data_IF_498596603538
#
_entry.id   IF_498596603538
#
_cell.length_a   1.000
_cell.length_b   1.000
_cell.length_c   1.000
_cell.angle_alpha   90.00
_cell.angle_beta   90.00
_cell.angle_gamma   90.00
#
_symmetry.space_group_name_H-M   'P 1'
#
loop_
_entity.id
_entity.type
_entity.pdbx_description
1 polymer ?
#
# COMPACT_ATOMS: atom_id res chain seq x y z
N UNK A 1 8.61 -18.42 10.80
CA UNK A 1 9.03 -19.50 11.68
C UNK A 1 7.50 -20.36 11.88
N UNK A 2 8.15 -21.62 12.18
CA UNK A 2 7.34 -22.81 11.96
C UNK A 2 6.55 -22.30 13.78
N UNK A 3 5.00 -22.14 13.71
CA UNK A 3 4.93 -21.83 14.84
C UNK A 3 4.51 -23.10 15.67
N UNK A 4 5.18 -22.92 16.94
CA UNK A 4 4.93 -24.06 17.82
C UNK A 4 3.93 -25.05 18.44
N UNK A 5 3.12 -25.24 17.47
CA UNK A 5 1.61 -25.99 17.82
C UNK A 5 1.45 -27.35 16.35
N UNK A 6 2.14 -28.21 17.07
CA UNK A 6 2.40 -29.94 16.65
C UNK A 6 0.40 -30.28 16.96
N UNK A 7 -0.32 -30.73 16.33
CA UNK A 7 -1.20 -31.13 16.58
C UNK A 7 -1.82 -32.71 16.22
N UNK A 8 -2.79 -33.16 16.89
CA UNK A 8 -2.95 -34.72 15.94
C UNK A 8 -4.51 -34.21 15.22
N UNK A 9 -4.39 -34.78 14.10
CA UNK A 9 -5.97 -34.81 13.03
C UNK A 9 -6.94 -34.17 13.94
N UNK A 10 -7.42 -35.76 14.86
CA UNK A 10 -8.72 -35.45 15.64
C UNK A 10 -8.49 -34.54 16.55
N UNK A 11 -7.52 -33.54 17.10
CA UNK A 11 -7.91 -32.33 17.77
C UNK A 11 -8.38 -30.91 16.82
N UNK A 12 -9.44 -30.02 17.48
CA UNK A 12 -10.35 -29.20 16.49
C UNK A 12 -9.43 -28.77 15.64
N UNK A 13 -9.94 -28.37 14.35
CA UNK A 13 -9.07 -27.80 12.75
C UNK A 13 -8.60 -26.26 14.07
N UNK A 14 -7.01 -26.11 13.63
CA UNK A 14 -5.99 -25.07 13.85
C UNK A 14 -6.85 -23.80 12.66
N UNK A 15 -7.34 -23.09 13.65
CA UNK A 15 -7.61 -21.53 13.37
C UNK A 15 -6.73 -21.07 12.32
N UNK A 16 -6.72 -20.80 11.05
CA UNK A 16 -5.78 -20.04 10.26
C UNK A 16 -5.69 -19.06 10.27
N UNK A 17 -4.28 -17.75 10.61
CA UNK A 17 -4.86 -16.56 10.82
C UNK A 17 -4.11 -16.22 9.42
N UNK A 18 -3.85 -14.91 9.39
CA UNK A 18 -3.20 -14.68 7.50
C UNK A 18 -1.88 -14.89 7.84
N UNK A 19 -1.44 -15.55 6.78
CA UNK A 19 0.27 -15.92 6.71
C UNK A 19 -0.05 -17.13 7.06
N UNK A 20 -1.03 -18.16 7.45
CA UNK A 20 -0.72 -19.46 7.24
C UNK A 20 -1.46 -20.50 6.63
N UNK A 21 -0.93 -21.79 6.69
CA UNK A 21 -1.70 -22.69 5.83
C UNK A 21 -1.58 -23.70 6.78
N UNK A 22 -1.89 -24.81 6.68
CA UNK A 22 -2.25 -26.47 7.05
C UNK A 22 -0.96 -27.62 6.26
N UNK A 23 -0.42 -27.79 6.81
CA UNK A 23 0.22 -29.22 6.63
C UNK A 23 0.18 -30.49 7.58
N UNK A 24 -0.81 -31.08 7.04
CA UNK A 24 -0.67 -32.91 7.22
C UNK A 24 0.54 -33.52 7.00
N UNK A 25 1.21 -34.31 8.06
CA UNK A 25 2.11 -35.08 7.65
C UNK A 25 1.95 -36.98 7.72
N UNK A 26 2.12 -37.36 6.47
CA UNK A 26 1.31 -38.83 6.94
C UNK A 26 2.71 -39.67 7.35
N UNK A 27 3.29 -40.14 8.44
CA UNK A 27 4.38 -40.65 9.05
C UNK A 27 4.47 -42.04 9.46
N UNK A 28 4.81 -42.69 10.00
CA UNK A 28 5.23 -43.84 10.77
C UNK A 28 5.27 -43.25 12.68
N UNK A 29 5.07 -44.20 13.30
CA UNK A 29 5.36 -43.78 14.72
C UNK A 29 6.77 -43.66 15.31
N UNK A 30 7.45 -42.62 15.94
CA UNK A 30 8.49 -42.43 16.16
C UNK A 30 9.56 -42.12 15.00
N UNK A 31 8.88 -41.05 14.30
CA UNK A 31 9.61 -40.19 13.40
C UNK A 31 9.69 -39.07 13.91
N UNK A 32 10.73 -37.32 13.20
CA UNK A 32 11.11 -36.54 14.31
C UNK A 32 10.61 -35.44 13.13
N UNK A 33 10.14 -34.57 12.65
CA UNK A 33 9.99 -33.41 11.91
C UNK A 33 11.12 -32.73 12.17
N UNK A 34 11.97 -32.44 11.69
CA UNK A 34 12.72 -30.99 11.63
C UNK A 34 12.50 -29.81 10.46
N UNK A 35 12.01 -28.70 11.21
CA UNK A 35 11.96 -27.63 9.66
C UNK A 35 13.28 -26.04 9.91
N UNK A 36 13.05 -25.34 8.72
CA UNK A 36 13.77 -24.75 8.78
C UNK A 36 13.19 -23.33 8.06
N UNK A 37 13.38 -22.12 8.03
CA UNK A 37 12.90 -21.01 7.50
C UNK A 37 13.90 -20.62 6.29
N UNK A 38 13.68 -20.66 5.02
CA UNK A 38 14.21 -20.34 4.57
C UNK A 38 14.72 -18.94 4.29
N UNK A 39 14.01 -18.16 4.76
CA UNK A 39 14.66 -16.76 4.86
C UNK A 39 15.51 -16.81 5.94
N UNK A 40 15.96 -17.86 6.94
CA UNK A 40 17.13 -17.29 7.76
C UNK A 40 18.48 -18.32 7.23
N UNK A 41 19.25 -17.68 6.51
CA UNK A 41 20.67 -18.83 5.52
C UNK A 41 21.50 -19.20 7.25
N UNK A 42 21.69 -18.66 8.05
CA UNK A 42 22.42 -19.17 9.20
C UNK A 42 22.04 -20.03 10.09
N UNK A 43 20.32 -20.38 9.78
CA UNK A 43 19.75 -21.28 11.03
C UNK A 43 20.07 -22.27 10.25
N UNK A 44 20.23 -23.38 11.63
CA UNK A 44 19.91 -24.36 11.56
C UNK A 44 18.70 -25.30 11.63
N UNK A 45 18.75 -26.79 11.15
CA UNK A 45 17.41 -27.12 11.34
C UNK A 45 16.59 -27.26 12.94
N UNK A 46 15.39 -27.07 13.34
CA UNK A 46 15.10 -26.82 14.34
C UNK A 46 13.95 -28.26 14.22
N UNK A 47 13.50 -28.96 15.24
CA UNK A 47 12.53 -29.70 15.78
C UNK A 47 11.45 -29.15 16.00
N UNK A 48 10.90 -29.70 15.02
CA UNK A 48 9.47 -29.10 15.14
C UNK A 48 8.41 -30.28 15.91
N UNK A 49 8.24 -31.35 15.76
CA UNK A 49 7.40 -32.40 15.98
C UNK A 49 8.20 -33.71 16.58
N UNK A 50 7.79 -34.19 17.41
CA UNK A 50 7.58 -35.73 17.05
C UNK A 50 6.68 -36.65 17.61
N UNK A 51 6.41 -37.46 16.39
CA UNK A 51 5.53 -38.15 16.01
C UNK A 51 5.04 -39.54 16.54
N UNK A 52 4.34 -39.63 17.72
CA UNK A 52 3.61 -40.52 18.73
C UNK A 52 2.59 -41.34 17.76
N UNK A 53 1.97 -40.83 16.34
CA UNK A 53 0.63 -41.35 16.03
C UNK A 53 1.55 -41.12 14.32
N UNK A 54 0.91 -42.10 13.33
CA UNK A 54 0.62 -41.82 11.89
C UNK A 54 0.62 -40.41 11.64
N UNK A 55 -0.15 -40.22 11.93
CA UNK A 55 -0.47 -38.62 11.18
C UNK A 55 -0.61 -37.38 12.01
N UNK A 56 -0.26 -36.07 12.04
CA UNK A 56 0.36 -35.14 12.43
C UNK A 56 -0.24 -33.78 11.79
N UNK A 57 -0.72 -32.69 12.05
CA UNK A 57 -0.95 -31.45 11.35
C UNK A 57 -0.47 -30.40 12.27
N UNK A 58 0.21 -29.43 11.25
CA UNK A 58 1.08 -28.06 11.62
C UNK A 58 0.47 -27.17 10.80
N UNK A 59 0.65 -26.20 11.03
CA UNK A 59 0.64 -25.00 11.08
C UNK A 59 1.75 -24.08 10.35
N UNK A 60 2.14 -24.20 9.19
CA UNK A 60 2.94 -23.54 8.27
C UNK A 60 2.79 -22.07 8.03
N UNK A 61 4.20 -21.31 8.10
CA UNK A 61 4.06 -19.82 7.61
C UNK A 61 4.37 -19.84 5.91
N UNK A 62 3.56 -19.06 5.68
CA UNK A 62 3.14 -18.71 3.90
C UNK A 62 3.89 -17.91 3.39
N UNK A 63 4.62 -16.85 4.25
CA UNK A 63 5.28 -15.82 3.85
C UNK A 63 7.09 -15.85 3.71
N UNK A 64 7.34 -16.74 3.64
CA UNK A 64 8.76 -17.86 3.02
C UNK A 64 9.01 -19.18 2.83
N UNK A 65 9.77 -19.12 2.48
CA UNK A 65 10.08 -21.38 1.35
C UNK A 65 10.58 -21.80 3.25
N UNK A 66 10.03 -22.85 3.18
CA UNK A 66 9.88 -23.65 4.26
C UNK A 66 11.07 -25.17 3.99
N UNK A 67 12.01 -25.30 4.45
CA UNK A 67 13.20 -26.65 4.45
C UNK A 67 12.39 -27.70 5.18
N UNK A 68 12.15 -28.67 4.95
CA UNK A 68 11.39 -29.73 5.49
C UNK A 68 12.39 -31.13 5.67
N UNK A 69 12.47 -31.77 6.97
CA UNK A 69 13.38 -33.13 6.76
C UNK A 69 12.50 -33.73 8.06
N UNK A 70 12.12 -34.92 7.37
CA UNK A 70 11.65 -36.57 8.59
C UNK A 70 12.88 -37.28 8.52
N UNK A 71 13.06 -37.50 9.44
CA UNK A 71 13.85 -38.87 10.24
C UNK A 71 13.58 -39.71 11.04
N UNK A 72 13.53 -40.89 10.92
CA UNK A 72 13.07 -42.16 11.90
C UNK A 72 13.75 -42.56 13.02
N UNK A 73 13.47 -43.33 13.94
CA UNK A 73 13.77 -43.34 14.99
C UNK A 73 15.41 -43.86 15.13
N UNK A 74 15.99 -44.48 14.74
CA UNK A 74 17.48 -44.82 13.88
C UNK A 74 18.08 -43.62 13.37
N UNK A 75 17.50 -42.50 13.21
CA UNK A 75 18.53 -40.78 12.75
C UNK A 75 18.50 -40.95 11.24
N UNK A 76 17.51 -42.25 10.53
CA UNK A 76 18.16 -42.09 9.09
C UNK A 76 17.16 -41.36 8.55
N UNK A 77 17.72 -40.01 7.28
CA UNK A 77 17.05 -39.13 6.73
C UNK A 77 15.97 -39.93 6.01
N UNK A 78 14.54 -39.83 6.15
CA UNK A 78 13.25 -40.67 4.98
C UNK A 78 13.32 -39.86 4.31
N UNK A 79 12.78 -38.54 4.64
CA UNK A 79 12.55 -37.27 3.22
C UNK A 79 12.80 -36.15 3.87
N UNK A 80 13.89 -35.15 2.51
CA UNK A 80 14.45 -33.79 2.91
C UNK A 80 13.91 -33.18 1.73
N UNK A 81 13.17 -32.12 2.20
CA UNK A 81 12.96 -31.42 1.01
C UNK A 81 13.66 -29.79 1.20
N UNK A 82 14.22 -29.07 0.14
CA UNK A 82 15.07 -28.07 -0.02
C UNK A 82 14.74 -27.15 0.29
N UNK A 83 13.44 -26.91 -0.56
CA UNK A 83 12.46 -25.63 -0.45
C UNK A 83 11.27 -25.79 -0.95
N UNK A 84 9.47 -25.76 0.01
CA UNK A 84 8.60 -25.34 -0.41
C UNK A 84 7.84 -24.16 -0.27
N UNK A 85 7.09 -23.43 -0.57
CA UNK A 85 6.48 -22.40 -0.11
C UNK A 85 4.81 -22.41 -0.18
N UNK A 86 4.60 -22.53 0.68
CA UNK A 86 2.89 -22.75 1.04
C UNK A 86 1.77 -21.47 0.74
N UNK A 87 1.07 -21.51 -0.35
CA UNK A 87 0.13 -20.54 -0.39
C UNK A 87 -1.31 -20.25 0.84
N UNK A 88 -1.67 -19.33 1.26
CA UNK A 88 -2.47 -18.66 2.51
C UNK A 88 -4.05 -19.13 2.14
N UNK A 89 -3.90 -20.09 3.47
CA UNK A 89 -5.25 -21.27 3.66
C UNK A 89 -5.11 -22.34 2.72
N UNK A 90 -4.11 -22.63 2.19
CA UNK A 90 -4.15 -23.66 1.44
C UNK A 90 -3.98 -24.98 2.64
N UNK A 91 -4.32 -26.59 2.28
CA UNK A 91 -4.00 -27.66 2.88
C UNK A 91 -3.38 -28.23 2.01
N UNK A 92 -2.22 -28.66 2.47
CA UNK A 92 -1.43 -29.39 2.20
C UNK A 92 -0.88 -30.83 2.95
N UNK A 93 -1.11 -32.03 2.04
CA UNK A 93 -0.23 -33.09 2.71
C UNK A 93 0.98 -33.93 2.42
N UNK A 94 1.93 -34.09 3.16
CA UNK A 94 3.21 -34.78 2.99
C UNK A 94 3.12 -35.94 3.55
N UNK A 95 3.57 -36.80 1.84
CA UNK A 95 3.74 -38.57 2.21
C UNK A 95 5.44 -38.71 2.75
N UNK A 96 5.43 -39.57 3.72
CA UNK A 96 6.54 -40.14 4.44
C UNK A 96 7.48 -40.78 3.18
N UNK A 97 6.62 -42.12 2.40
CA UNK A 97 6.83 -42.82 1.40
C UNK A 97 7.37 -42.49 0.51
N UNK A 98 6.77 -41.30 -0.47
CA UNK A 98 7.00 -40.83 -1.96
C UNK A 98 7.45 -39.54 -1.53
N UNK A 99 8.11 -38.80 -0.18
CA UNK A 99 8.34 -37.35 -0.15
C UNK A 99 7.72 -35.99 -1.03
N UNK A 100 6.74 -36.49 -1.36
CA UNK A 100 5.64 -35.39 -1.84
C UNK A 100 4.82 -34.76 -1.12
N UNK A 101 4.41 -33.78 -1.27
CA UNK A 101 3.28 -32.85 -0.90
C UNK A 101 2.27 -32.77 -1.85
N UNK A 102 0.85 -33.22 -1.60
CA UNK A 102 0.17 -33.16 -2.43
C UNK A 102 -1.00 -31.99 -1.74
N UNK A 103 -1.24 -30.85 -2.67
CA UNK A 103 -2.32 -30.09 -2.42
C UNK A 103 -3.59 -30.50 -2.47
N UNK A 104 -4.48 -30.72 -1.06
CA UNK A 104 -5.43 -31.03 -0.94
C UNK A 104 -6.74 -30.53 -0.90
N UNK A 105 -6.28 -28.92 -0.52
CA UNK A 105 -7.24 -28.02 -1.23
C UNK A 105 -6.42 -26.87 -1.59
N UNK A 106 -6.98 -25.74 -3.16
CA UNK A 106 -6.09 -25.04 -3.19
C UNK A 106 -5.94 -23.71 -2.60
N UNK A 107 -4.68 -23.22 -2.51
CA UNK A 107 -4.58 -22.07 -1.59
C UNK A 107 -5.85 -20.60 -2.27
N UNK A 108 -6.33 -20.05 -1.01
CA UNK A 108 -6.88 -18.64 -1.64
C UNK A 108 -6.36 -18.07 -2.34
N UNK A 109 -6.98 -17.41 -3.15
CA UNK A 109 -5.86 -16.47 -4.36
C UNK A 109 -6.45 -15.02 -3.92
N UNK A 110 -5.39 -14.47 -2.92
CA UNK A 110 -5.35 -13.13 -2.10
C UNK A 110 -5.88 -12.21 -3.61
N UNK A 111 -5.60 -11.90 -4.78
CA UNK A 111 -5.03 -10.95 -5.69
C UNK A 111 -6.66 -11.07 -6.25
N UNK A 112 -7.45 -12.17 -6.17
CA UNK A 112 -8.11 -12.26 -6.97
C UNK A 112 -9.81 -11.24 -6.86
N UNK A 113 -9.90 -10.43 -5.27
CA UNK A 113 -11.11 -10.01 -4.71
C UNK A 113 -10.32 -8.26 -5.33
N UNK A 114 -9.07 -8.32 -5.57
CA UNK A 114 -8.64 -6.90 -5.99
C UNK A 114 -8.46 -6.43 -7.20
N UNK A 115 -8.20 -7.62 -8.10
CA UNK A 115 -8.55 -7.53 -9.46
C UNK A 115 -9.85 -7.03 -9.90
N UNK A 116 -11.35 -7.36 -9.28
CA UNK A 116 -12.74 -7.21 -9.01
C UNK A 116 -12.43 -5.15 -8.79
N UNK A 117 -12.11 -5.26 -8.12
CA UNK A 117 -11.95 -4.12 -7.37
C UNK A 117 -11.48 -2.75 -8.34
N UNK A 118 -10.23 -3.46 -8.92
CA UNK A 118 -9.89 -2.65 -10.01
C UNK A 118 -10.60 -2.43 -10.87
N UNK A 119 -11.18 -3.55 -11.68
CA UNK A 119 -11.75 -3.84 -12.89
C UNK A 119 -13.25 -3.08 -12.59
N UNK A 120 -13.91 -2.92 -11.30
CA UNK A 120 -14.95 -2.14 -11.02
C UNK A 120 -14.52 -0.41 -10.99
N UNK A 121 -13.48 -0.35 -10.40
CA UNK A 121 -13.19 0.97 -10.83
C UNK A 121 -13.02 1.60 -11.83
N UNK A 122 -12.23 0.90 -13.02
CA UNK A 122 -12.11 1.39 -14.37
C UNK A 122 -13.44 0.94 -15.01
N UNK A 123 -14.09 0.75 -14.48
CA UNK A 123 -15.60 0.33 -15.58
C UNK A 123 -16.34 1.61 -14.97
N UNK A 124 -16.16 1.40 -13.74
CA UNK A 124 -17.06 3.31 -12.94
C UNK A 124 -16.33 4.23 -13.64
N UNK A 125 -14.94 4.47 -13.65
CA UNK A 125 -14.37 5.85 -14.36
C UNK A 125 -15.01 6.15 -15.78
N UNK A 126 -14.64 4.90 -16.75
CA UNK A 126 -15.32 4.56 -17.99
C UNK A 126 -16.55 4.82 -18.43
N UNK A 127 -17.47 4.56 -17.27
CA UNK A 127 -18.83 4.88 -17.62
C UNK A 127 -19.14 6.18 -17.22
N UNK A 128 -18.37 6.53 -15.91
CA UNK A 128 -18.51 8.22 -16.14
C UNK A 128 -17.93 8.83 -16.69
N UNK A 129 -16.93 8.74 -17.45
CA UNK A 129 -16.29 8.73 -18.27
C UNK A 129 -17.38 8.80 -19.97
N UNK A 130 -17.92 7.83 -20.45
CA UNK A 130 -18.78 7.71 -21.35
C UNK A 130 -19.88 8.43 -20.99
N UNK A 131 -20.55 8.88 -19.84
CA UNK A 131 -21.58 9.53 -19.33
C UNK A 131 -21.62 11.13 -19.44
N UNK A 132 -20.37 11.34 -19.27
CA UNK A 132 -19.79 13.00 -19.44
C UNK A 132 -19.47 13.38 -20.87
N UNK A 133 -19.13 12.44 -22.02
CA UNK A 133 -19.20 12.53 -23.12
C UNK A 133 -20.28 12.53 -23.81
N UNK A 134 -21.64 11.51 -23.57
CA UNK A 134 -22.58 11.60 -23.66
C UNK A 134 -23.39 13.03 -23.43
N UNK A 135 -23.24 13.20 -22.47
CA UNK A 135 -23.66 14.20 -21.76
C UNK A 135 -23.36 15.74 -22.28
N UNK A 136 -21.93 15.82 -22.61
CA UNK A 136 -21.04 16.91 -23.39
C UNK A 136 -22.38 17.18 -24.90
N UNK A 137 -22.58 16.19 -25.38
CA UNK A 137 -23.09 15.81 -26.49
C UNK A 137 -24.72 16.50 -26.39
N UNK A 138 -25.14 16.54 -25.15
CA UNK A 138 -26.68 16.73 -24.99
C UNK A 138 -26.19 18.35 -24.16
N UNK A 139 -27.17 19.23 -24.63
CA UNK A 139 -27.07 20.48 -23.88
C UNK A 139 -28.26 20.55 -22.62
N UNK A 140 -28.13 19.15 -21.67
CA UNK A 140 -29.16 18.92 -20.80
C UNK A 140 -28.81 19.02 -19.22
N UNK A 141 -29.12 20.00 -18.43
CA UNK A 141 -28.45 20.24 -17.18
C UNK A 141 -29.56 19.56 -16.68
N UNK A 142 -29.61 18.61 -15.65
CA UNK A 142 -30.45 18.04 -14.73
C UNK A 142 -31.21 19.07 -13.90
N UNK A 143 -31.11 20.28 -13.91
CA UNK A 143 -31.76 21.47 -12.95
C UNK A 143 -32.66 22.40 -13.97
N UNK A 144 -32.58 21.80 -15.57
CA UNK A 144 -32.71 22.41 -16.82
C UNK A 144 -32.01 23.77 -17.12
N UNK A 145 -32.18 24.53 -18.23
CA UNK A 145 -31.54 25.59 -19.19
C UNK A 145 -31.19 26.99 -17.28
N UNK A 146 -30.19 27.33 -17.21
CA UNK A 146 -29.37 28.54 -16.00
C UNK A 146 -28.71 27.88 -15.41
N UNK A 147 -29.12 26.60 -14.54
CA UNK A 147 -28.38 25.65 -13.81
C UNK A 147 -26.75 25.35 -14.54
N UNK A 148 -26.01 25.93 -15.73
CA UNK A 148 -24.51 25.32 -15.65
C UNK A 148 -23.61 25.70 -14.72
N UNK A 149 -23.77 26.58 -14.10
CA UNK A 149 -22.84 26.95 -12.60
C UNK A 149 -22.96 25.74 -11.62
N UNK A 150 -24.05 25.39 -11.32
CA UNK A 150 -24.51 24.78 -10.26
C UNK A 150 -24.18 23.10 -10.34
N UNK A 151 -23.74 22.28 -11.29
CA UNK A 151 -23.68 20.94 -11.69
C UNK A 151 -22.77 20.60 -10.98
N UNK A 152 -22.72 19.93 -9.91
CA UNK A 152 -21.37 19.56 -9.06
C UNK A 152 -20.64 18.18 -9.45
N UNK A 153 -21.51 17.30 -10.33
CA UNK A 153 -20.95 15.69 -10.94
C UNK A 153 -19.85 16.03 -11.61
N UNK A 154 -20.01 17.42 -12.81
CA UNK A 154 -18.95 17.70 -13.66
C UNK A 154 -17.73 18.37 -12.98
N UNK A 155 -17.60 18.96 -12.04
CA UNK A 155 -16.70 19.48 -11.40
C UNK A 155 -15.89 18.87 -9.83
N UNK A 156 -14.64 18.81 -9.79
CA UNK A 156 -14.54 18.31 -8.40
C UNK A 156 -12.81 19.14 -8.25
N UNK A 157 -13.15 20.60 -8.40
CA UNK A 157 -12.46 21.59 -8.39
C UNK A 157 -12.47 22.66 -7.04
N UNK A 158 -11.61 23.44 -6.67
CA UNK A 158 -11.67 24.26 -5.43
C UNK A 158 -12.83 25.33 -5.17
N UNK A 159 -13.81 25.73 -6.22
CA UNK A 159 -14.90 26.09 -5.84
C UNK A 159 -14.57 27.86 -5.59
N UNK A 160 -14.88 28.81 -5.51
CA UNK A 160 -14.54 30.23 -5.36
C UNK A 160 -14.56 30.88 -6.28
N UNK A 161 -12.87 31.57 -6.60
CA UNK A 161 -12.28 32.24 -7.27
C UNK A 161 -11.82 31.47 -8.23
N UNK A 162 -11.65 29.84 -8.39
CA UNK A 162 -11.10 29.42 -9.51
C UNK A 162 -12.24 29.08 -10.69
N UNK A 163 -11.78 28.96 -11.93
CA UNK A 163 -11.92 29.48 -13.30
C UNK A 163 -13.05 30.81 -13.34
N UNK A 164 -12.34 31.74 -12.63
CA UNK A 164 -13.66 33.72 -12.43
C UNK A 164 -14.43 33.46 -11.77
N UNK A 165 -14.30 32.68 -11.02
CA UNK A 165 -15.72 32.15 -9.99
C UNK A 165 -17.22 31.56 -10.63
N UNK A 166 -16.77 30.93 -11.64
CA UNK A 166 -18.02 30.18 -11.87
C UNK A 166 -18.63 29.31 -11.34
N UNK A 167 -17.91 28.89 -10.59
CA UNK A 167 -18.48 27.42 -9.48
C UNK A 167 -17.87 27.92 -7.95
N UNK A 168 -18.60 29.54 -7.75
CA UNK A 168 -18.21 30.19 -6.58
C UNK A 168 -19.15 28.50 -5.35
N UNK A 169 -19.70 28.30 -5.45
CA UNK A 169 -20.37 27.79 -4.17
C UNK A 169 -20.58 26.08 -3.97
N UNK A 170 -19.43 25.55 -5.87
CA UNK A 170 -19.61 23.88 -5.61
C UNK A 170 -17.97 23.54 -4.83
N UNK A 171 -17.41 24.21 -3.90
CA UNK A 171 -16.15 23.85 -3.46
C UNK A 171 -16.26 22.12 -3.57
N UNK A 172 -15.31 21.28 -4.07
CA UNK A 172 -14.80 19.90 -3.94
C UNK A 172 -15.95 19.70 -4.57
N UNK A 173 -16.95 19.45 -5.20
CA UNK A 173 -17.99 19.26 -6.26
C UNK A 173 -18.48 18.00 -5.98
N UNK A 174 -18.53 17.20 -6.74
CA UNK A 174 -19.06 15.47 -6.55
C UNK A 174 -18.48 14.89 -5.37
N UNK A 175 -17.20 14.98 -5.43
CA UNK A 175 -16.92 14.55 -3.65
C UNK A 175 -17.63 15.11 -2.40
N UNK A 176 -17.70 16.46 -2.32
CA UNK A 176 -18.81 16.80 -1.80
C UNK A 176 -19.75 17.08 -1.48
N UNK A 177 -20.46 16.23 -2.23
CA UNK A 177 -22.31 15.97 -2.70
C UNK A 177 -22.20 14.56 -1.91
N UNK A 178 -21.57 13.66 -2.56
CA UNK A 178 -21.11 12.32 -1.61
C UNK A 178 -21.09 12.34 -0.36
N UNK A 179 -19.90 12.99 0.14
CA UNK A 179 -19.66 12.79 1.05
C UNK A 179 -21.05 13.52 2.38
N UNK A 180 -21.38 14.88 1.63
CA UNK A 180 -22.74 15.26 2.57
C UNK A 180 -23.99 14.68 2.57
N UNK A 181 -24.24 13.50 1.30
CA UNK A 181 -25.41 12.35 1.31
C UNK A 181 -24.83 11.49 2.61
N UNK A 182 -23.75 10.98 2.12
CA UNK A 182 -23.75 9.24 2.89
C UNK A 182 -23.46 10.27 4.80
N UNK A 183 -22.47 10.94 5.10
CA UNK A 183 -21.63 11.64 6.21
C UNK A 183 -22.85 12.28 7.23
N UNK A 184 -23.28 13.11 6.19
CA UNK A 184 -24.33 14.11 6.57
C UNK A 184 -23.67 15.70 6.79
N UNK A 185 -24.08 16.81 7.19
CA UNK A 185 -23.41 17.85 7.04
C UNK A 185 -22.47 18.36 8.04
N UNK A 186 -23.07 17.87 9.56
CA UNK A 186 -22.59 17.86 10.23
C UNK A 186 -21.23 17.18 10.78
N UNK A 187 -20.76 16.22 9.94
CA UNK A 187 -19.66 15.47 9.55
C UNK A 187 -18.62 15.77 8.71
N UNK A 188 -18.95 17.23 8.07
CA UNK A 188 -18.27 17.73 7.11
C UNK A 188 -16.96 18.79 7.52
N UNK A 189 -15.67 18.76 7.30
CA UNK A 189 -14.65 19.60 7.67
C UNK A 189 -14.78 21.15 7.17
N UNK A 190 -15.03 22.30 8.05
CA UNK A 190 -14.91 23.25 8.16
C UNK A 190 -14.51 24.47 7.67
N UNK A 191 -12.87 24.13 7.66
CA UNK A 191 -11.66 24.93 7.41
C UNK A 191 -10.91 24.13 6.25
N UNK A 192 -11.36 24.24 5.27
CA UNK A 192 -10.07 24.09 3.89
C UNK A 192 -9.54 24.58 3.59
N UNK A 193 -8.06 23.88 3.42
CA UNK A 193 -6.84 25.28 2.59
C UNK A 193 -7.45 25.88 1.11
N UNK A 194 -8.36 25.64 0.53
CA UNK A 194 -9.14 26.28 -0.48
C UNK A 194 -9.32 27.65 -0.05
N UNK A 195 -9.78 28.13 1.40
CA UNK A 195 -10.35 29.43 1.93
C UNK A 195 -9.16 30.76 1.64
N UNK A 196 -7.90 29.93 1.70
CA UNK A 196 -7.40 31.29 1.63
C UNK A 196 -6.83 31.88 0.43
N UNK A 197 -7.04 30.61 -0.76
CA UNK A 197 -6.20 30.76 -1.92
C UNK A 197 -7.39 31.14 -3.19
N UNK A 198 -8.24 30.82 -3.31
CA UNK A 198 -9.23 30.38 -3.54
C UNK A 198 -10.62 31.25 -3.17
N UNK A 199 -10.67 31.69 -1.69
CA UNK A 199 -12.10 32.22 -1.22
C UNK A 199 -13.40 31.49 -0.85
N UNK A 200 -12.92 29.99 -1.14
CA UNK A 200 -14.04 29.46 -0.96
C UNK A 200 -15.37 29.45 -0.14
N UNK A 201 -16.45 29.62 -0.36
CA UNK A 201 -17.84 29.88 0.71
C UNK A 201 -18.16 28.39 1.61
N UNK A 202 -17.50 27.16 1.07
CA UNK A 202 -18.40 26.22 0.93
C UNK A 202 -17.32 25.04 1.75
N UNK A 203 -17.70 24.20 2.84
CA UNK A 203 -16.87 23.16 3.70
C UNK A 203 -16.93 22.05 2.78
N UNK A 204 -15.92 21.13 3.11
CA UNK A 204 -15.72 20.37 2.04
C UNK A 204 -14.83 18.92 2.73
N UNK A 205 -14.97 17.87 2.85
CA UNK A 205 -14.03 16.65 3.73
C UNK A 205 -12.83 16.18 2.51
N UNK A 206 -11.89 16.77 3.12
CA UNK A 206 -10.56 16.57 2.45
C UNK A 206 -10.31 14.96 2.36
N UNK A 207 -10.49 13.81 3.63
CA UNK A 207 -10.64 12.36 3.81
C UNK A 207 -12.10 12.00 3.46
N UNK A 208 -12.78 12.13 2.70
CA UNK A 208 -13.96 11.71 2.38
C UNK A 208 -14.00 10.31 1.99
N UNK A 209 -15.09 10.14 1.43
CA UNK A 209 -15.30 8.56 0.81
C UNK A 209 -14.82 8.05 -0.40
N UNK A 210 -14.50 9.40 -1.19
CA UNK A 210 -14.04 8.91 -2.99
C UNK A 210 -12.32 9.62 -2.42
N UNK A 211 -12.06 10.31 -1.53
CA UNK A 211 -10.44 10.18 -1.09
C UNK A 211 -10.02 9.07 -0.34
N UNK A 212 -10.95 8.24 0.43
CA UNK A 212 -10.27 6.92 0.69
C UNK A 212 -10.29 6.00 0.16
N UNK A 213 -11.18 6.51 -0.91
CA UNK A 213 -11.05 5.04 -2.23
C UNK A 213 -9.94 5.25 -3.10
N UNK A 214 -9.20 6.65 -3.37
CA UNK A 214 -8.24 6.86 -3.85
C UNK A 214 -6.71 6.61 -2.95
N UNK A 215 -6.66 6.77 -1.72
CA UNK A 215 -6.15 6.56 -1.27
C UNK A 215 -5.84 4.65 -1.28
N UNK A 216 -6.64 4.20 -0.68
CA UNK A 216 -6.65 2.64 -1.31
C UNK A 216 -5.78 2.27 -2.62
N UNK A 217 -6.84 2.96 -3.43
CA UNK A 217 -5.50 2.65 -4.81
C UNK A 217 -4.06 2.94 -4.61
N UNK A 218 -3.25 4.04 -4.17
CA UNK A 218 -2.71 4.52 -4.08
C UNK A 218 -1.79 3.48 -3.25
N UNK A 219 -2.07 2.50 -1.76
CA UNK A 219 -1.54 1.68 -1.29
C UNK A 219 -1.23 0.17 -2.24
N UNK A 220 -2.59 -0.02 -3.30
CA UNK A 220 -1.79 -1.32 -4.08
C UNK A 220 -1.17 -0.61 -4.87
N UNK A 221 -1.04 0.43 -5.54
CA UNK A 221 0.06 0.83 -6.82
C UNK A 221 1.06 0.30 -5.90
N UNK A 222 1.69 0.89 -4.47
CA UNK A 222 2.77 0.40 -3.34
C UNK A 222 2.87 -0.92 -3.43
N UNK A 223 2.32 -1.84 -3.34
CA UNK A 223 2.03 -3.26 -2.82
C UNK A 223 2.02 -3.46 -4.52
N UNK A 224 2.21 -3.24 -5.50
CA UNK A 224 2.27 -4.06 -6.58
C UNK A 224 3.48 -4.19 -7.45
N UNK A 225 4.59 -2.43 -6.84
CA UNK A 225 5.96 -2.41 -6.65
C UNK A 225 6.50 -3.25 -5.90
N UNK A 226 5.72 -3.45 -4.80
CA UNK A 226 6.88 -4.37 -3.82
C UNK A 226 6.68 -5.39 -4.07
N UNK A 227 5.32 -6.13 -4.77
CA UNK A 227 5.59 -7.81 -5.51
C UNK A 227 6.47 -7.70 -6.31
N UNK A 228 6.77 -6.87 -7.33
CA UNK A 228 7.65 -6.89 -8.76
C UNK A 228 8.98 -6.96 -8.07
N UNK A 229 9.66 -6.10 -7.23
CA UNK A 229 11.04 -6.74 -6.13
C UNK A 229 11.00 -7.45 -5.82
N UNK A 230 9.96 -8.47 -5.32
CA UNK A 230 9.83 -9.74 -4.78
C UNK A 230 10.44 -11.06 -5.81
N UNK A 231 9.31 -10.73 -6.49
CA UNK A 231 8.79 -11.99 -7.55
C UNK A 231 10.28 -12.00 -8.43
N UNK A 232 10.25 -11.01 -9.05
CA UNK A 232 11.16 -10.72 -10.35
C UNK A 232 12.88 -10.65 -9.77
N UNK A 233 13.90 -11.67 -9.89
CA UNK A 233 15.38 -12.28 -9.10
C UNK A 233 16.11 -11.14 -10.14
N UNK A 234 16.11 -10.99 -11.26
CA UNK A 234 16.81 -10.13 -12.44
C UNK A 234 17.02 -8.16 -12.23
N UNK A 235 17.74 -7.50 -12.25
CA UNK A 235 16.83 -6.24 -11.80
C UNK A 235 16.36 -5.46 -13.76
N UNK A 236 16.85 -6.01 -14.80
CA UNK A 236 16.56 -6.02 -15.93
C UNK A 236 15.28 -5.64 -16.19
N UNK A 237 14.44 -7.19 -15.56
CA UNK A 237 12.79 -7.62 -15.37
C UNK A 237 12.62 -6.58 -14.19
N UNK A 238 13.18 -6.04 -13.65
CA UNK A 238 12.21 -5.08 -12.67
C UNK A 238 12.14 -3.61 -12.58
N UNK A 239 13.03 -3.26 -13.62
CA UNK A 239 13.18 -1.84 -14.30
C UNK A 239 12.42 -2.14 -15.62
N UNK A 240 12.26 -3.05 -15.89
CA UNK A 240 10.65 -2.82 -17.45
C UNK A 240 10.01 -2.76 -16.67
N UNK A 241 9.55 -3.51 -15.57
CA UNK A 241 8.23 -3.47 -14.73
C UNK A 241 8.07 -2.00 -14.32
N UNK A 242 9.11 -1.60 -13.65
CA UNK A 242 8.68 -0.22 -12.74
C UNK A 242 8.68 0.80 -13.83
N UNK A 243 9.15 0.85 -15.11
CA UNK A 243 9.19 1.82 -16.28
C UNK A 243 8.13 1.45 -16.58
N UNK A 244 7.33 0.11 -17.23
CA UNK A 244 6.26 0.35 -17.51
C UNK A 244 4.93 0.73 -16.37
N UNK A 245 5.05 0.51 -15.44
CA UNK A 245 3.80 0.89 -14.33
C UNK A 245 3.83 1.94 -14.08
N UNK A 246 5.44 2.88 -14.50
CA UNK A 246 5.18 4.55 -14.50
C UNK A 246 4.78 5.18 -15.49
N UNK A 247 4.93 4.69 -16.31
CA UNK A 247 4.25 4.93 -17.56
C UNK A 247 3.22 5.01 -17.74
N UNK A 248 2.83 4.13 -17.65
CA UNK A 248 1.01 4.01 -17.60
C UNK A 248 0.13 4.52 -16.52
N UNK A 249 0.58 4.90 -15.42
CA UNK A 249 -0.10 5.74 -14.17
C UNK A 249 0.04 7.41 -14.52
N UNK A 250 1.67 7.70 -15.20
CA UNK A 250 1.51 8.74 -15.95
C UNK A 250 0.62 8.98 -16.72
N UNK A 251 0.57 8.56 -17.72
CA UNK A 251 -0.19 8.71 -19.30
C UNK A 251 -2.03 8.64 -18.75
N UNK A 252 -2.26 7.07 -18.05
CA UNK A 252 -3.61 7.60 -17.10
C UNK A 252 -3.87 9.12 -16.39
N UNK A 253 -2.96 9.17 -15.86
CA UNK A 253 -2.72 10.44 -14.61
C UNK A 253 -2.87 11.72 -15.54
N UNK A 254 -2.03 12.05 -16.33
CA UNK A 254 -2.08 12.89 -16.95
C UNK A 254 -3.59 13.20 -17.97
N UNK A 255 -3.74 11.78 -18.70
CA UNK A 255 -4.84 12.23 -19.53
C UNK A 255 -6.39 12.33 -18.47
N UNK A 256 -6.56 12.00 -17.55
CA UNK A 256 -7.39 12.47 -16.30
C UNK A 256 -7.61 13.69 -16.22
N UNK A 257 -6.41 14.29 -16.20
CA UNK A 257 -6.51 15.79 -15.39
C UNK A 257 -6.50 16.68 -17.03
N UNK A 258 -6.72 16.25 -18.06
CA UNK A 258 -6.63 16.80 -19.23
C UNK A 258 -5.28 17.91 -19.78
N UNK A 259 -4.02 17.41 -19.19
CA UNK A 259 -3.12 18.40 -19.38
C UNK A 259 -3.16 18.82 -20.99
N UNK A 260 -3.25 17.65 -21.49
CA UNK A 260 -2.82 17.50 -23.40
C UNK A 260 -3.97 18.60 -24.38
N UNK A 261 -5.17 17.95 -23.63
CA UNK A 261 -6.51 18.61 -23.88
C UNK A 261 -7.61 18.97 -23.04
N UNK A 262 -7.54 20.42 -22.56
CA UNK A 262 -8.12 20.58 -21.18
C UNK A 262 -9.74 20.19 -21.34
N UNK A 263 -10.51 20.50 -22.72
CA UNK A 263 -11.68 19.55 -23.42
C UNK A 263 -11.86 18.72 -22.21
N UNK A 264 -10.97 17.58 -22.51
CA UNK A 264 -11.53 16.17 -22.32
C UNK A 264 -10.70 15.58 -20.81
N UNK A 265 -10.35 16.39 -20.21
CA UNK A 265 -10.11 16.22 -18.81
C UNK A 265 -11.27 15.70 -17.80
N UNK A 266 -10.93 15.27 -17.31
CA UNK A 266 -12.44 15.01 -16.43
C UNK A 266 -12.21 14.66 -14.68
N UNK A 267 -10.67 15.18 -14.22
CA UNK A 267 -10.41 14.69 -13.35
C UNK A 267 -8.91 15.80 -12.86
N UNK A 268 -9.21 16.86 -12.91
CA UNK A 268 -7.73 18.01 -12.15
C UNK A 268 -7.30 17.17 -11.36
N UNK A 269 -5.80 17.12 -11.13
CA UNK A 269 -4.86 16.97 -10.22
C UNK A 269 -5.47 17.95 -8.97
N UNK A 270 -5.61 17.11 -7.84
CA UNK A 270 -6.23 18.34 -6.59
C UNK A 270 -5.43 16.93 -5.25
N UNK A 271 -4.50 18.06 -5.06
CA UNK A 271 -4.24 17.47 -3.54
C UNK A 271 -5.34 17.24 -2.70
N UNK A 272 -5.90 18.08 -2.14
CA UNK A 272 -7.22 18.42 -0.88
C UNK A 272 -7.75 17.62 -0.80
N UNK A 273 -8.41 16.46 -2.30
CA UNK A 273 -9.52 15.99 -2.23
C UNK A 273 -8.39 14.51 -2.86
N UNK A 274 -7.17 14.24 -2.86
CA UNK A 274 -6.36 12.97 -3.13
C UNK A 274 -6.41 12.47 -4.54
N UNK A 275 -6.86 13.42 -5.42
CA UNK A 275 -7.82 12.92 -6.90
C UNK A 275 -7.66 11.77 -7.40
N UNK A 276 -7.81 10.75 -8.10
CA UNK A 276 -7.30 9.71 -8.95
C UNK A 276 -6.10 10.47 -10.30
N UNK A 277 -6.23 11.31 -10.80
CA UNK A 277 -5.13 11.67 -11.55
C UNK A 277 -4.07 12.16 -10.80
N UNK A 278 -4.35 13.06 -9.04
CA UNK A 278 -3.02 13.64 -8.33
C UNK A 278 -2.87 11.70 -8.23
N UNK A 279 -3.23 11.16 -7.54
CA UNK A 279 -2.78 9.73 -7.04
C UNK A 279 -2.12 8.88 -7.89
N UNK A 280 -2.23 9.13 -9.41
CA UNK A 280 -1.43 8.31 -10.51
C UNK A 280 -0.27 8.45 -10.50
N UNK A 281 -0.16 10.58 -11.13
CA UNK A 281 0.85 11.35 -10.74
C UNK A 281 2.04 10.77 -10.50
N UNK A 282 1.53 11.56 -8.91
CA UNK A 282 2.59 11.45 -7.99
C UNK A 282 2.87 9.51 -7.68
N UNK A 283 1.91 8.73 -8.22
CA UNK A 283 2.61 7.22 -7.64
C UNK A 283 3.85 6.93 -9.09
N UNK A 284 3.43 7.59 -10.23
CA UNK A 284 4.48 7.61 -11.14
C UNK A 284 5.37 7.99 -10.68
N UNK A 285 5.38 9.44 -10.70
CA UNK A 285 6.64 9.98 -10.12
C UNK A 285 7.61 9.14 -8.62
N UNK A 286 6.86 9.08 -7.74
CA UNK A 286 7.60 7.54 -6.75
C UNK A 286 8.07 6.62 -7.18
N UNK A 287 7.41 5.78 -8.22
CA UNK A 287 8.32 4.27 -8.92
C UNK A 287 9.45 4.77 -9.51
N UNK A 288 9.26 6.13 -10.29
CA UNK A 288 11.13 6.53 -11.08
C UNK A 288 11.87 6.89 -10.17
N UNK A 289 11.74 7.64 -9.17
CA UNK A 289 12.17 8.15 -7.91
C UNK A 289 12.98 6.51 -6.98
N UNK A 290 12.13 6.20 -6.95
CA UNK A 290 12.40 4.56 -6.31
C UNK A 290 13.19 3.73 -7.06
N UNK A 291 12.64 3.86 -8.55
CA UNK A 291 13.96 3.00 -9.41
C UNK A 291 15.20 3.44 -9.50
N UNK A 292 15.71 4.97 -8.89
CA UNK A 292 16.81 5.50 -9.34
C UNK A 292 17.28 4.75 -8.05
N UNK A 293 16.82 5.16 -6.65
CA UNK A 293 17.31 4.60 -5.58
C UNK A 293 17.67 3.46 -5.25
N UNK A 294 16.52 2.23 -6.02
CA UNK A 294 16.98 1.23 -6.03
C UNK A 294 18.25 0.86 -7.48
N UNK A 295 18.48 1.57 -8.18
CA UNK A 295 19.59 1.56 -8.86
C UNK A 295 20.91 1.84 -7.92
N UNK A 296 21.19 3.17 -7.44
CA UNK A 296 21.71 3.66 -6.72
C UNK A 296 22.39 2.77 -5.57
N UNK A 297 21.72 2.31 -4.78
CA UNK A 297 21.74 1.67 -3.55
C UNK A 297 21.94 0.04 -3.64
N UNK A 298 20.63 -0.59 -4.30
CA UNK A 298 21.06 -1.76 -4.00
C UNK A 298 22.03 -2.75 -5.55
N UNK A 299 21.93 -1.55 -6.63
CA UNK A 299 22.64 -2.55 -7.97
C UNK A 299 24.20 -1.82 -8.14
N UNK A 300 24.51 -0.39 -8.05
CA UNK A 300 25.24 0.23 -8.43
C UNK A 300 26.03 0.21 -6.84
N UNK A 301 25.70 0.17 -5.72
CA UNK A 301 26.07 0.10 -4.31
C UNK A 301 26.78 1.40 -4.13
N UNK A 302 26.70 2.66 -4.59
CA UNK A 302 27.45 4.01 -4.37
C UNK A 302 26.86 4.28 -3.18
N UNK A 303 25.83 4.17 -2.59
CA UNK A 303 25.33 4.80 -1.61
C UNK A 303 24.36 3.96 -0.27
N UNK A 304 24.68 3.86 0.48
CA UNK A 304 24.25 2.86 2.08
C UNK A 304 22.85 3.65 2.17
N UNK A 305 21.87 4.48 1.48
CA UNK A 305 20.98 5.03 1.93
C UNK A 305 20.15 5.85 2.93
N UNK A 306 21.79 6.06 3.71
CA UNK A 306 21.84 7.46 4.86
C UNK A 306 21.89 8.57 4.35
N UNK A 307 20.38 9.17 4.81
CA UNK A 307 19.60 9.63 5.89
C UNK A 307 17.96 8.91 5.59
N UNK A 308 18.35 8.32 4.38
CA UNK A 308 16.50 7.83 4.47
C UNK A 308 16.53 6.81 5.48
N UNK A 309 17.43 5.98 5.61
CA UNK A 309 17.21 4.13 6.37
C UNK A 309 16.79 4.56 7.50
N UNK A 310 17.60 5.76 8.35
CA UNK A 310 17.23 5.71 9.77
C UNK A 310 15.76 6.93 10.19
N UNK A 311 15.80 7.46 9.12
CA UNK A 311 14.38 8.41 9.76
C UNK A 311 13.24 7.78 8.72
N UNK A 312 13.18 6.66 8.00
CA UNK A 312 12.11 5.64 7.75
C UNK A 312 11.82 5.09 8.39
N UNK A 313 12.52 4.24 8.90
CA UNK A 313 12.47 3.25 10.29
C UNK A 313 11.78 3.52 11.13
N UNK A 314 11.63 5.05 11.33
CA UNK A 314 10.93 5.83 12.56
C UNK A 314 10.27 7.20 12.19
N UNK A 315 9.69 7.16 10.71
CA UNK A 315 9.11 7.97 10.14
C UNK A 315 7.52 8.28 10.90
N UNK A 316 6.79 7.42 11.39
CA UNK A 316 6.00 8.10 12.07
C UNK A 316 5.90 8.79 13.84
N UNK A 317 6.93 8.56 14.49
CA UNK A 317 7.11 9.14 15.29
C UNK A 317 7.87 10.27 15.12
N UNK A 318 8.76 10.83 14.06
CA UNK A 318 9.41 11.63 13.27
C UNK A 318 8.13 12.76 13.30
N UNK A 319 7.35 12.29 12.53
CA UNK A 319 5.94 13.05 12.10
C UNK A 319 5.28 13.72 13.16
N UNK A 320 4.81 12.50 14.28
CA UNK A 320 3.91 12.69 15.42
C UNK A 320 4.79 14.00 16.13
N UNK A 321 6.05 13.84 16.15
CA UNK A 321 7.25 14.59 17.88
C UNK A 321 7.03 16.11 16.87
N UNK A 322 7.32 15.96 15.38
CA UNK A 322 7.29 17.37 14.84
C UNK A 322 5.99 17.98 15.03
N UNK A 323 5.08 17.31 15.26
CA UNK A 323 3.63 18.09 14.89
C UNK A 323 3.44 18.22 16.33
N UNK A 324 3.85 17.99 17.70
CA UNK A 324 4.10 17.89 19.12
C UNK A 324 4.57 19.23 19.10
N UNK A 325 6.15 19.19 18.76
CA UNK A 325 6.80 20.56 19.06
C UNK A 325 6.80 21.39 17.95
N UNK A 326 5.49 21.98 17.21
CA UNK A 326 5.13 22.65 16.97
C UNK A 326 5.38 24.30 17.89
N UNK A 327 5.60 25.21 16.65
CA UNK A 327 6.38 26.28 17.55
C UNK A 327 7.22 26.55 18.63
N UNK A 328 7.88 25.58 19.09
CA UNK A 328 8.70 25.05 20.37
C UNK A 328 10.14 24.85 20.02
N UNK A 329 10.78 25.49 20.59
CA UNK A 329 12.41 25.89 20.31
C UNK A 329 13.28 24.21 20.95
N UNK A 330 14.11 23.41 20.56
CA UNK A 330 14.19 23.64 19.50
C UNK A 330 14.00 23.02 18.03
N UNK A 331 12.78 22.70 17.98
CA UNK A 331 12.33 22.20 16.99
C UNK A 331 12.30 23.41 15.51
N UNK A 332 10.65 23.95 16.46
CA UNK A 332 10.17 24.72 14.78
C UNK A 332 9.90 26.15 15.74
N UNK A 333 10.20 27.20 15.92
CA UNK A 333 10.08 28.48 16.41
C UNK A 333 9.62 29.68 15.99
N UNK A 334 8.89 30.89 16.37
CA UNK A 334 8.22 32.07 15.45
C UNK A 334 9.27 32.75 14.99
N UNK A 335 9.43 32.86 13.93
CA UNK A 335 10.33 33.83 12.51
C UNK A 335 9.77 34.84 12.47
N UNK A 336 10.23 35.81 11.98
CA UNK A 336 9.66 36.89 11.26
C UNK A 336 8.72 36.47 9.76
N UNK A 337 8.00 37.08 9.32
CA UNK A 337 7.14 36.44 7.69
C UNK A 337 7.74 36.63 6.78
N UNK A 338 9.50 36.55 6.55
CA UNK A 338 10.14 36.67 5.80
C UNK A 338 10.66 35.12 5.32
N UNK A 339 10.39 35.18 3.48
CA UNK A 339 10.99 33.80 2.58
C UNK A 339 12.42 33.09 3.45
N UNK A 340 13.26 33.67 3.57
CA UNK A 340 14.66 33.84 4.07
C UNK A 340 14.74 32.59 5.53
N UNK A 341 14.30 33.44 6.32
CA UNK A 341 13.75 33.20 7.69
C UNK A 341 13.18 32.02 7.95
N UNK A 342 11.67 31.74 6.99
CA UNK A 342 11.12 30.67 7.14
C UNK A 342 11.96 29.57 6.70
N UNK A 343 12.62 29.67 5.69
CA UNK A 343 13.54 28.24 4.78
C UNK A 343 14.73 28.27 5.87
N UNK A 344 15.08 29.03 6.57
CA UNK A 344 16.33 28.58 7.16
C UNK A 344 15.88 27.78 8.32
N UNK A 345 14.58 27.72 9.46
CA UNK A 345 13.87 27.77 10.30
C UNK A 345 13.28 25.45 9.40
N UNK A 346 12.70 25.69 8.43
CA UNK A 346 12.15 24.77 7.96
C UNK A 346 13.66 23.53 7.50
N UNK A 347 14.70 24.36 6.93
CA UNK A 347 15.73 23.35 6.88
C UNK A 347 16.54 23.12 7.97
N UNK A 348 16.37 23.76 9.40
CA UNK A 348 16.85 23.22 10.02
C UNK A 348 15.98 22.31 10.93
N UNK A 349 14.33 22.23 11.11
CA UNK A 349 13.79 21.47 11.30
C UNK A 349 13.75 20.04 10.71
N UNK A 350 13.94 19.95 9.05
CA UNK A 350 14.66 18.84 8.67
C UNK A 350 15.76 18.33 8.93
N UNK A 351 17.28 19.39 9.86
CA UNK A 351 18.41 18.56 9.92
C UNK A 351 18.21 17.76 11.40
N UNK A 352 17.62 18.65 12.35
CA UNK A 352 17.38 18.49 13.76
C UNK A 352 16.71 16.63 13.63
N UNK A 353 15.58 16.92 12.89
CA UNK A 353 14.88 15.09 12.64
C UNK A 353 15.92 14.12 11.88
N UNK A 354 16.81 14.73 11.38
CA UNK A 354 17.56 13.68 10.92
C UNK A 354 18.91 12.99 11.76
N UNK A 355 19.26 14.22 12.43
CA UNK A 355 19.79 13.83 13.65
C UNK A 355 19.49 12.91 14.93
N UNK A 356 17.97 13.41 15.15
CA UNK A 356 17.26 12.88 16.18
C UNK A 356 17.25 11.15 15.30
N UNK A 357 16.78 10.62 14.15
CA UNK A 357 16.32 9.99 13.27
C UNK A 357 17.90 9.11 13.71
N UNK A 358 19.11 9.85 13.49
CA UNK A 358 20.62 9.09 13.66
C UNK A 358 20.85 8.40 15.07
N UNK A 359 20.50 9.25 16.23
CA UNK A 359 20.25 9.04 17.07
C UNK A 359 19.79 7.63 17.45
N UNK A 360 18.63 7.70 17.18
CA UNK A 360 17.46 6.32 17.75
C UNK A 360 18.16 5.42 16.89
N UNK A 361 18.03 5.45 15.73
CA UNK A 361 19.03 4.64 15.18
C UNK A 361 20.21 4.04 15.53
N UNK A 362 21.39 4.53 16.12
CA UNK A 362 22.46 4.28 16.78
C UNK A 362 22.18 3.41 18.22
N UNK A 363 20.96 3.95 18.50
CA UNK A 363 20.49 3.50 19.92
C UNK A 363 19.93 2.18 19.82
N UNK A 364 19.56 1.73 18.35
CA UNK A 364 18.57 0.24 18.14
C UNK A 364 17.01 0.68 18.19
N UNK A 365 16.24 1.83 18.24
CA UNK A 365 15.38 2.47 19.04
C UNK A 365 14.30 2.35 17.51
N UNK A 366 13.82 1.46 17.28
CA UNK A 366 12.33 1.78 16.17
C UNK A 366 11.02 1.25 17.02
N UNK A 367 10.37 2.29 16.71
CA UNK A 367 8.72 2.20 16.92
C UNK A 367 8.33 2.22 15.89
N UNK A 368 7.36 1.00 16.01
CA UNK A 368 6.34 0.69 15.40
C UNK A 368 4.83 0.80 15.94
N UNK A 369 4.07 1.79 15.43
CA UNK A 369 2.87 1.84 15.76
C UNK A 369 1.95 0.47 15.57
#
# INVERSE_FOLDING_TARGET
>A
MVLETCRYVHEPDLVQTMDMATLTVLGRKEMVLYAKNAACFSCSLRQVCHFNRATMKLIVNTTYGTVLKLVDHRNNTVCKREEFTFGEHGNYTLRSSTCLIEETSPPVNTDLPIYFAILAILLVTFLLGIFSLVRRNSSSSWFGEGYEALDPLGYVGPGGLSQGGKYWNCTGGAATLIDRFVLGESHIYRNPTCKNVYECSSSFEPEGLLGTLTATINVFIGLQISQILLVFKRSKSKFIRFFAWAAVLFGAGTFLDGTFKPEIGLIPINKNLWSLSFTFVTSAVSIIVFSILFLVIDVCKWWDGSPFTFTGKNAIVLYVAHVLFRETFPVQWKVENEHPSRLALNLWGVAFWIIVGFFMHRRGIYLSL
#
